data_IF_003024946971
#
_entry.id   IF_003024946971
#
_cell.length_a   1.000
_cell.length_b   1.000
_cell.length_c   1.000
_cell.angle_alpha   90.00
_cell.angle_beta   90.00
_cell.angle_gamma   90.00
#
_symmetry.space_group_name_H-M   'P 1'
#
loop_
_entity.id
_entity.type
_entity.pdbx_description
1 polymer ?
#
# COMPACT_ATOMS: atom_id res chain seq x y z
N UNK A 1 6.36 0.71 16.24
CA UNK A 1 7.09 0.82 15.14
C UNK A 1 7.42 2.34 14.90
N UNK A 2 6.46 3.23 15.07
CA UNK A 2 6.93 4.61 14.52
C UNK A 2 8.01 5.46 15.07
N UNK A 3 8.30 4.67 16.65
CA UNK A 3 9.39 5.66 17.01
C UNK A 3 11.16 5.13 16.88
N UNK A 4 11.38 3.72 16.02
CA UNK A 4 12.04 2.85 15.19
C UNK A 4 12.55 3.13 14.00
N UNK A 5 11.38 3.47 13.10
CA UNK A 5 11.44 3.67 11.69
C UNK A 5 10.71 4.61 11.53
N UNK A 6 10.51 5.90 11.90
CA UNK A 6 9.88 6.79 11.73
C UNK A 6 10.73 7.77 10.53
N UNK A 7 12.18 8.07 11.30
CA UNK A 7 12.97 8.62 10.48
C UNK A 7 13.26 8.18 9.11
N UNK A 8 12.96 6.92 9.11
CA UNK A 8 13.11 6.12 7.62
C UNK A 8 11.54 6.56 6.93
N UNK A 9 10.91 6.38 7.47
CA UNK A 9 9.12 6.92 6.68
C UNK A 9 8.80 8.13 6.21
N UNK A 10 9.69 8.97 7.26
CA UNK A 10 9.92 10.26 6.57
C UNK A 10 10.89 10.77 5.43
N UNK A 11 11.53 10.27 5.22
CA UNK A 11 13.08 10.27 4.23
C UNK A 11 12.35 9.29 2.61
N UNK A 12 11.78 8.33 2.86
CA UNK A 12 11.06 7.60 2.16
C UNK A 12 9.49 8.38 1.77
N UNK A 13 9.17 9.39 2.29
CA UNK A 13 7.94 10.21 1.95
C UNK A 13 6.85 8.82 2.27
N UNK A 14 6.61 7.94 2.75
CA UNK A 14 5.27 7.31 3.23
C UNK A 14 4.46 7.76 4.70
N UNK A 15 5.32 8.43 5.57
CA UNK A 15 4.86 9.17 6.77
C UNK A 15 3.65 9.69 6.84
N UNK A 16 3.15 10.50 6.04
CA UNK A 16 2.03 10.98 6.25
C UNK A 16 0.80 9.94 5.58
N UNK A 17 1.37 9.06 4.16
CA UNK A 17 0.14 8.09 3.95
C UNK A 17 -0.10 7.13 5.05
N UNK A 18 1.16 6.74 5.52
CA UNK A 18 0.91 6.04 7.05
C UNK A 18 0.15 6.38 8.15
N UNK A 19 0.40 7.59 8.27
CA UNK A 19 -0.33 8.36 9.07
C UNK A 19 -1.86 8.67 8.90
N UNK A 20 -2.33 8.85 7.64
CA UNK A 20 -3.64 8.93 6.67
C UNK A 20 -4.23 7.45 6.98
N UNK A 21 -3.87 6.32 6.76
CA UNK A 21 -4.41 4.95 6.90
C UNK A 21 -4.90 4.71 8.18
N UNK A 22 -4.21 5.57 9.63
CA UNK A 22 -5.18 5.16 11.02
C UNK A 22 -6.40 5.87 11.27
N UNK A 23 -6.80 7.37 9.74
CA UNK A 23 -7.81 7.67 9.84
C UNK A 23 -9.26 6.91 9.70
N UNK A 24 -10.63 6.78 10.18
CA UNK A 24 -11.63 6.37 9.61
C UNK A 24 -12.30 6.66 8.69
N UNK A 25 -12.49 7.39 7.89
CA UNK A 25 -13.30 7.81 6.76
C UNK A 25 -14.68 7.36 6.96
N UNK A 26 -15.75 8.04 7.40
CA UNK A 26 -17.00 7.88 7.25
C UNK A 26 -18.01 7.79 5.68
N UNK A 27 -17.71 7.07 5.17
CA UNK A 27 -18.27 6.88 3.82
C UNK A 27 -19.77 6.69 3.92
N UNK A 28 -20.08 7.93 3.61
CA UNK A 28 -21.83 8.13 3.61
C UNK A 28 -21.99 7.69 1.65
N UNK A 29 -22.83 6.04 2.26
CA UNK A 29 -23.11 5.67 0.94
C UNK A 29 -23.61 6.26 -0.32
N UNK A 30 -24.85 7.11 0.02
CA UNK A 30 -25.73 7.66 -0.51
C UNK A 30 -25.08 8.85 -1.33
N UNK A 31 -24.43 9.75 -0.81
CA UNK A 31 -23.28 10.44 -1.81
C UNK A 31 -22.60 10.38 -2.56
N UNK A 32 -21.97 8.83 -2.24
CA UNK A 32 -21.11 7.85 -3.07
C UNK A 32 -22.18 7.79 -4.48
N UNK A 33 -23.10 7.06 -4.14
CA UNK A 33 -23.95 6.48 -5.55
C UNK A 33 -24.48 7.86 -6.28
N UNK A 34 -24.81 9.16 -5.57
CA UNK A 34 -24.85 10.25 -6.23
C UNK A 34 -24.15 10.78 -6.94
N UNK A 35 -22.93 10.95 -6.47
CA UNK A 35 -21.52 11.21 -7.60
C UNK A 35 -21.17 10.02 -8.66
N UNK A 36 -21.82 9.00 -8.50
CA UNK A 36 -21.52 7.91 -9.73
C UNK A 36 -22.13 8.62 -10.76
N UNK A 37 -23.51 8.77 -10.54
CA UNK A 37 -24.71 9.07 -11.31
C UNK A 37 -23.52 10.13 -12.53
N UNK A 38 -22.79 10.85 -11.92
CA UNK A 38 -22.32 11.85 -12.78
C UNK A 38 -20.94 11.57 -13.84
N UNK A 39 -20.90 10.07 -13.31
CA UNK A 39 -19.71 9.62 -13.87
C UNK A 39 -19.41 8.88 -15.23
N UNK A 40 -18.83 9.62 -16.53
CA UNK A 40 -18.50 9.30 -17.92
C UNK A 40 -16.89 8.35 -18.10
N UNK A 41 -17.54 7.37 -18.53
CA UNK A 41 -16.23 6.12 -18.61
C UNK A 41 -15.73 6.67 -19.79
N UNK A 42 -16.11 7.21 -20.73
CA UNK A 42 -15.30 7.75 -21.81
C UNK A 42 -14.00 8.63 -21.41
N UNK A 43 -14.51 9.58 -20.61
CA UNK A 43 -13.48 10.67 -20.28
C UNK A 43 -12.50 10.26 -18.95
N UNK A 44 -13.64 9.12 -18.25
CA UNK A 44 -12.88 8.65 -16.71
C UNK A 44 -13.21 10.27 -16.09
N UNK A 45 -13.86 11.12 -16.05
CA UNK A 45 -14.32 11.63 -15.13
C UNK A 45 -15.43 11.71 -14.79
N UNK A 46 -16.13 12.80 -13.96
CA UNK A 46 -17.28 13.21 -13.28
C UNK A 46 -17.83 14.64 -14.71
N UNK A 47 -19.32 14.39 -14.97
CA UNK A 47 -19.15 15.26 -15.86
C UNK A 47 -20.66 16.40 -15.03
N UNK A 48 -20.48 17.68 -14.17
CA UNK A 48 -21.48 18.04 -13.59
C UNK A 48 -21.69 18.96 -14.68
N UNK A 49 -22.68 20.00 -13.81
CA UNK A 49 -23.71 20.95 -14.51
C UNK A 49 -22.50 22.05 -14.75
N UNK A 50 -21.26 22.64 -13.75
CA UNK A 50 -21.00 23.31 -13.79
C UNK A 50 -19.44 22.63 -14.32
N UNK A 51 -19.07 21.85 -15.15
CA UNK A 51 -17.74 21.21 -15.11
C UNK A 51 -17.23 19.96 -15.01
N UNK A 52 -16.25 19.35 -15.99
CA UNK A 52 -15.57 17.90 -15.33
C UNK A 52 -14.01 17.86 -14.45
N UNK A 53 -14.78 16.79 -13.64
CA UNK A 53 -13.54 16.56 -12.43
C UNK A 53 -13.07 15.40 -12.27
N UNK A 54 -12.07 15.18 -12.34
CA UNK A 54 -11.23 13.76 -12.25
C UNK A 54 -10.35 13.62 -11.30
N UNK A 55 -9.97 12.81 -10.44
CA UNK A 55 -8.87 12.67 -9.30
C UNK A 55 -7.62 12.67 -10.31
N UNK A 56 -6.64 13.16 -9.85
CA UNK A 56 -5.76 13.68 -10.40
C UNK A 56 -4.29 13.39 -9.65
N UNK A 57 -3.37 13.24 -9.67
CA UNK A 57 -1.66 12.90 -9.30
C UNK A 57 -1.98 14.06 -8.25
N UNK A 58 -2.03 15.01 -7.86
CA UNK A 58 -1.83 15.89 -7.11
C UNK A 58 -2.72 15.79 -5.99
N UNK A 59 -3.92 15.45 -6.61
CA UNK A 59 -5.09 14.76 -4.97
C UNK A 59 -4.73 13.68 -4.37
N UNK A 60 -3.70 12.74 -5.52
CA UNK A 60 -3.25 11.46 -4.81
C UNK A 60 -2.21 12.02 -3.59
N UNK A 61 -1.26 13.17 -3.47
CA UNK A 61 -0.31 13.42 -3.34
C UNK A 61 -0.84 14.52 -2.32
N UNK A 62 -1.55 15.08 -2.06
CA UNK A 62 -1.83 16.24 -1.12
C UNK A 62 -2.67 15.53 -0.39
N UNK A 63 -3.60 14.65 -0.32
CA UNK A 63 -4.76 13.79 0.27
C UNK A 63 -4.73 12.68 0.42
N UNK A 64 -3.84 11.97 -0.04
CA UNK A 64 -3.32 10.30 0.18
C UNK A 64 -1.75 10.69 0.93
N UNK A 65 -0.87 11.51 0.84
CA UNK A 65 0.37 12.11 1.27
C UNK A 65 1.19 10.71 0.82
N UNK A 66 1.19 10.54 -0.99
CA UNK A 66 2.00 9.26 -1.62
C UNK A 66 3.24 10.58 -2.16
N UNK A 67 3.97 10.15 -2.65
CA UNK A 67 5.79 10.92 -2.75
C UNK A 67 5.23 10.68 -4.70
N UNK A 68 4.98 11.77 -5.15
CA UNK A 68 5.47 11.84 -6.99
C UNK A 68 6.90 11.41 -7.32
N UNK A 69 8.12 11.74 -6.04
CA UNK A 69 9.00 11.43 -6.54
C UNK A 69 10.02 10.07 -5.90
N UNK A 70 10.42 9.39 -6.53
CA UNK A 70 11.26 8.51 -6.28
C UNK A 70 11.95 7.40 -7.39
N UNK A 71 12.46 6.10 -7.19
CA UNK A 71 12.73 5.37 -8.06
C UNK A 71 10.30 4.54 -8.65
N UNK A 72 11.11 4.32 -9.83
CA UNK A 72 9.43 3.36 -10.40
C UNK A 72 9.39 2.35 -9.21
N UNK A 73 8.04 1.63 -8.97
CA UNK A 73 7.37 0.91 -7.98
C UNK A 73 7.86 -0.39 -8.21
N UNK A 74 7.57 -1.18 -9.89
CA UNK A 74 8.07 -1.66 -10.45
C UNK A 74 9.48 -1.98 -10.64
N UNK A 75 10.69 -1.54 -10.50
CA UNK A 75 12.00 -1.67 -10.70
C UNK A 75 12.08 -3.23 -10.15
N UNK A 76 12.94 -3.74 -10.23
CA UNK A 76 13.42 -4.98 -10.38
C UNK A 76 14.29 -4.84 -9.11
N UNK A 77 13.96 -6.12 -8.15
CA UNK A 77 15.21 -5.95 -7.10
C UNK A 77 16.57 -6.47 -7.37
N UNK A 78 17.38 -6.04 -6.85
CA UNK A 78 19.41 -6.46 -6.53
C UNK A 78 19.49 -6.97 -5.58
N UNK A 79 21.18 -7.60 -6.14
CA UNK A 79 21.60 -7.72 -4.34
C UNK A 79 20.63 -8.55 -3.26
N UNK A 80 21.22 -8.41 -1.97
CA UNK A 80 20.61 -9.15 -0.74
C UNK A 80 18.51 -8.99 -0.94
N UNK A 81 18.27 -7.78 -1.55
CA UNK A 81 16.83 -7.75 -1.64
C UNK A 81 16.04 -8.90 -2.17
N UNK A 82 17.08 -9.12 -3.40
CA UNK A 82 16.41 -10.56 -4.04
C UNK A 82 16.09 -11.72 -2.97
N UNK A 83 16.95 -12.15 -2.26
CA UNK A 83 17.07 -13.26 -1.10
C UNK A 83 15.98 -12.82 0.22
N UNK A 84 15.71 -11.55 0.33
CA UNK A 84 15.11 -10.95 1.05
C UNK A 84 13.51 -11.24 1.09
N UNK A 85 13.51 -11.39 -0.70
CA UNK A 85 11.64 -11.42 -1.47
C UNK A 85 11.40 -12.94 -1.51
N UNK A 86 12.62 -14.08 -1.91
CA UNK A 86 12.57 -15.11 -1.72
C UNK A 86 11.87 -15.99 -0.59
N UNK A 87 12.71 -14.87 0.82
CA UNK A 87 12.56 -15.39 2.20
C UNK A 87 10.80 -14.91 2.62
N UNK A 88 10.39 -13.62 2.04
CA UNK A 88 9.10 -13.36 2.17
C UNK A 88 8.42 -14.28 1.21
N UNK A 89 8.21 -14.34 0.21
CA UNK A 89 7.68 -15.84 -0.65
C UNK A 89 7.55 -16.84 -0.06
N UNK A 90 8.76 -17.27 0.78
CA UNK A 90 8.64 -18.78 1.58
C UNK A 90 7.73 -18.42 2.90
N UNK A 91 7.92 -17.77 3.62
CA UNK A 91 7.16 -17.69 4.65
C UNK A 91 5.77 -17.41 4.47
N UNK A 92 5.38 -16.31 3.39
CA UNK A 92 3.81 -16.52 2.55
C UNK A 92 3.02 -17.67 2.29
N UNK A 93 4.15 -18.96 1.71
CA UNK A 93 3.38 -20.40 1.13
C UNK A 93 3.04 -21.22 2.43
N UNK A 94 4.06 -20.67 3.25
CA UNK A 94 4.01 -21.82 4.32
C UNK A 94 2.11 -21.49 5.25
N UNK A 95 2.16 -20.37 5.34
CA UNK A 95 0.98 -19.11 5.98
C UNK A 95 -0.30 -19.97 5.03
N UNK A 96 0.06 -19.95 3.98
CA UNK A 96 -0.83 -20.88 2.99
C UNK A 96 -1.19 -22.02 2.97
N UNK A 97 -0.66 -22.68 3.65
CA UNK A 97 -0.78 -24.07 3.50
C UNK A 97 -2.07 -24.82 4.28
N UNK A 98 -2.70 -23.93 4.94
CA UNK A 98 -3.54 -23.92 5.89
C UNK A 98 -5.41 -23.42 5.65
N UNK A 99 -6.20 -23.94 6.60
CA UNK A 99 -7.83 -23.52 6.89
C UNK A 99 -7.83 -22.39 6.45
N UNK A 100 -7.13 -21.74 7.01
CA UNK A 100 -6.92 -20.06 6.97
C UNK A 100 -5.92 -19.45 5.71
N UNK A 101 -6.61 -18.89 4.97
CA UNK A 101 -5.38 -18.56 3.47
C UNK A 101 -5.17 -17.17 4.52
N UNK A 102 -3.63 -16.31 3.71
CA UNK A 102 -2.80 -15.14 4.51
C UNK A 102 -3.80 -14.23 4.80
N UNK A 103 -4.76 -14.70 6.29
CA UNK A 103 -5.10 -13.58 6.86
C UNK A 103 -4.55 -12.60 7.64
N UNK A 104 -5.01 -11.45 7.23
CA UNK A 104 -3.99 -10.18 8.01
C UNK A 104 -3.79 -10.23 9.38
N UNK A 105 -4.62 -11.01 10.47
CA UNK A 105 -4.27 -11.63 11.69
C UNK A 105 -3.24 -12.52 11.99
N UNK A 106 -3.62 -13.46 11.07
CA UNK A 106 -1.71 -14.17 10.82
C UNK A 106 -0.42 -13.85 10.26
N UNK A 107 -1.04 -13.01 9.72
CA UNK A 107 0.51 -12.31 8.77
C UNK A 107 0.88 -11.45 10.22
N UNK A 108 0.03 -10.37 11.03
CA UNK A 108 0.34 -9.61 12.15
C UNK A 108 0.99 -10.28 12.70
N UNK A 109 0.22 -11.27 13.53
CA UNK A 109 1.00 -12.71 14.34
C UNK A 109 2.57 -12.61 14.15
N UNK A 110 2.16 -12.97 13.03
CA UNK A 110 3.57 -14.20 12.33
C UNK A 110 4.64 -13.10 13.26
N UNK A 111 4.86 -11.79 12.14
CA UNK A 111 5.81 -10.42 11.84
C UNK A 111 6.11 -10.00 13.09
N UNK A 112 5.02 -9.68 13.73
CA UNK A 112 4.91 -8.29 14.95
C UNK A 112 4.97 -9.04 16.81
N UNK A 113 4.58 -10.30 16.67
CA UNK A 113 4.41 -11.19 17.95
C UNK A 113 5.32 -12.22 17.76
N UNK A 114 5.24 -12.37 17.65
CA UNK A 114 6.50 -13.84 17.41
C UNK A 114 8.01 -13.69 17.18
N UNK A 115 8.55 -12.27 17.60
CA UNK A 115 9.88 -12.11 17.38
C UNK A 115 10.68 -12.50 16.54
N UNK A 116 10.08 -11.97 15.27
CA UNK A 116 11.10 -12.17 13.77
C UNK A 116 11.85 -11.10 13.76
N UNK A 117 13.13 -11.53 13.06
CA UNK A 117 14.13 -10.76 12.62
C UNK A 117 13.75 -9.13 12.55
N UNK A 118 14.37 -7.97 12.83
CA UNK A 118 14.21 -6.49 12.84
C UNK A 118 13.82 -6.75 11.15
N UNK A 119 14.64 -6.73 10.68
CA UNK A 119 14.19 -6.15 9.12
C UNK A 119 13.01 -7.06 8.51
N UNK A 120 12.87 -8.45 9.46
CA UNK A 120 11.29 -8.83 8.72
C UNK A 120 10.22 -8.76 9.15
N UNK A 121 10.24 -8.36 10.66
CA UNK A 121 9.26 -7.50 11.57
C UNK A 121 8.55 -6.34 10.54
N UNK A 122 10.11 -5.03 9.55
CA UNK A 122 9.19 -3.80 8.91
C UNK A 122 9.00 -4.67 7.82
N UNK A 123 9.10 -4.97 6.63
CA UNK A 123 9.39 -5.77 5.60
C UNK A 123 7.78 -6.50 5.87
N UNK A 124 7.83 -6.87 6.82
CA UNK A 124 6.02 -7.45 6.95
C UNK A 124 4.96 -6.44 7.15
N UNK A 125 5.54 -5.60 8.22
CA UNK A 125 4.30 -4.61 8.48
C UNK A 125 4.11 -3.61 6.82
N UNK A 126 5.19 -3.16 6.27
CA UNK A 126 4.74 -2.50 5.15
C UNK A 126 4.05 -3.57 3.73
N UNK A 127 4.17 -4.82 3.82
CA UNK A 127 3.66 -5.52 2.98
C UNK A 127 1.85 -5.49 3.14
N UNK A 128 1.72 -5.76 4.91
CA UNK A 128 0.76 -5.86 5.16
C UNK A 128 -0.08 -4.13 4.65
N UNK A 129 0.21 -2.99 5.03
CA UNK A 129 0.19 -1.88 5.20
C UNK A 129 -0.14 -1.39 3.73
N UNK A 130 0.54 -2.19 2.32
CA UNK A 130 0.58 -1.59 0.97
C UNK A 130 -0.69 -2.66 0.73
N UNK A 131 -1.09 -3.83 1.16
CA UNK A 131 -1.65 -4.80 0.75
C UNK A 131 -3.11 -4.09 0.90
N UNK A 132 -3.01 -3.40 2.26
CA UNK A 132 -4.87 -3.11 2.72
C UNK A 132 -4.98 -1.59 2.47
N UNK A 133 -4.25 -0.64 2.39
CA UNK A 133 -4.39 0.41 2.20
C UNK A 133 -3.98 1.19 1.04
N UNK A 134 -2.73 0.50 0.33
CA UNK A 134 -2.18 1.02 -0.86
C UNK A 134 -2.65 0.63 -2.08
N UNK A 135 -2.87 -0.65 -2.59
CA UNK A 135 -3.24 -1.69 -3.50
C UNK A 135 -4.17 -2.50 -3.22
N UNK A 136 -4.90 -2.17 -2.67
CA UNK A 136 -5.85 -3.32 -2.07
C UNK A 136 -6.65 -4.37 -3.32
N UNK A 137 -6.76 -5.46 -3.11
CA UNK A 137 -6.83 -6.87 -3.69
C UNK A 137 -8.27 -7.26 -3.38
N UNK A 138 -8.79 -7.93 -3.92
CA UNK A 138 -9.29 -8.93 -3.55
C UNK A 138 -9.26 -10.48 -3.72
N UNK A 139 -9.33 -11.55 -2.74
CA UNK A 139 -9.77 -10.81 -1.28
C UNK A 139 -9.59 -9.76 -0.09
N UNK A 140 -9.55 -8.63 -0.34
CA UNK A 140 -9.22 -7.73 1.11
C UNK A 140 -7.98 -8.25 2.03
N UNK A 141 -9.12 -9.59 2.81
CA UNK A 141 -7.89 -10.47 3.93
C UNK A 141 -6.61 -10.48 3.78
N UNK A 142 -6.48 -10.70 2.12
CA UNK A 142 -5.18 -11.31 1.79
C UNK A 142 -3.84 -10.55 1.31
N UNK A 143 -2.97 -10.90 2.16
CA UNK A 143 -1.62 -10.25 1.70
C UNK A 143 -1.36 -10.22 0.53
N UNK A 144 -1.05 -9.63 -0.24
CA UNK A 144 -0.52 -9.67 -1.80
C UNK A 144 1.03 -9.35 -1.98
N UNK A 145 1.25 -10.90 -2.49
CA UNK A 145 2.48 -11.18 -2.79
C UNK A 145 3.41 -9.87 -3.98
N UNK A 146 2.42 -9.34 -4.53
CA UNK A 146 2.77 -8.53 -5.36
C UNK A 146 3.14 -6.90 -4.66
N UNK A 147 3.17 -7.00 -3.36
CA UNK A 147 3.43 -6.15 -3.09
C UNK A 147 4.90 -6.33 -2.47
N UNK A 148 5.95 -7.29 -1.81
CA UNK A 148 7.10 -7.72 -1.81
C UNK A 148 7.80 -7.04 -1.79
N UNK A 149 8.33 -6.75 -3.32
CA UNK A 149 9.50 -5.46 -3.40
C UNK A 149 9.30 -4.11 -3.34
N UNK A 150 8.11 -3.84 -3.03
CA UNK A 150 7.82 -2.53 -2.71
C UNK A 150 8.01 -2.59 -1.24
N UNK A 151 7.33 -3.18 -0.94
CA UNK A 151 7.71 -3.01 1.20
C UNK A 151 9.44 -3.33 1.51
N UNK A 152 10.19 -4.16 0.02
CA UNK A 152 11.53 -4.29 0.87
C UNK A 152 12.00 -2.88 0.34
N UNK A 153 11.84 -2.60 -0.75
CA UNK A 153 12.32 -1.19 -0.91
C UNK A 153 12.33 -0.11 0.00
N UNK A 154 11.52 -0.04 0.45
CA UNK A 154 10.67 1.17 1.48
C UNK A 154 11.49 0.58 3.06
N UNK A 155 11.47 -0.39 3.17
CA UNK A 155 12.33 -0.95 4.36
C UNK A 155 13.62 -0.69 4.37
N UNK A 156 14.17 -0.52 2.80
CA UNK A 156 15.75 -0.38 2.51
C UNK A 156 16.12 1.40 2.80
N UNK A 157 15.05 2.03 2.54
CA UNK A 157 14.81 3.39 2.69
C UNK A 157 15.10 3.90 1.20
N UNK A 158 14.50 3.30 -0.21
CA UNK A 158 14.90 3.51 -1.11
C UNK A 158 12.87 4.48 -0.93
N UNK A 159 13.18 5.75 -1.72
CA UNK A 159 12.36 6.76 -1.58
C UNK A 159 11.38 6.18 -3.28
N UNK A 160 10.20 5.62 -3.23
CA UNK A 160 9.36 5.57 -4.45
C UNK A 160 8.35 6.27 -5.36
N UNK A 161 8.17 6.83 -6.27
CA UNK A 161 6.72 7.38 -6.92
C UNK A 161 5.62 6.41 -6.53
N UNK A 162 5.13 6.49 -5.52
CA UNK A 162 3.76 5.64 -4.96
C UNK A 162 2.85 6.56 -6.09
N UNK A 163 2.23 7.57 -5.70
CA UNK A 163 1.26 8.56 -5.97
C UNK A 163 1.43 8.30 -7.49
N UNK A 164 1.78 8.20 -8.72
CA UNK A 164 1.85 7.59 -9.82
C UNK A 164 0.77 5.80 -9.78
N UNK A 165 1.49 4.99 -9.30
CA UNK A 165 1.04 3.59 -9.27
C UNK A 165 -0.50 3.82 -8.51
N UNK A 166 -0.50 4.30 -7.43
CA UNK A 166 -1.73 4.18 -6.57
C UNK A 166 -2.82 4.86 -7.48
N UNK A 167 -2.65 6.23 -8.14
CA UNK A 167 -3.71 6.73 -8.90
C UNK A 167 -3.86 5.74 -10.47
N UNK A 168 -3.21 4.42 -10.78
CA UNK A 168 -3.61 4.19 -12.01
C UNK A 168 -4.41 2.39 -11.21
N UNK A 169 -4.73 2.61 -9.87
CA UNK A 169 -5.68 1.65 -9.26
C UNK A 169 -6.37 2.38 -9.53
N UNK A 170 -6.85 3.43 -9.15
CA UNK A 170 -8.31 3.84 -8.90
C UNK A 170 -9.25 3.89 -10.43
#
# INVERSE_FOLDING_TARGET
>A
MAGKYGFMWNQTGICDAILSSMYKIQCNQSLILGIVEYWCIETNTFVFPWGEATITLEDVMVLGGFSVLGEPVNLPLTGDMVAMEAEMLRLSREMDGGKSRRDQRTWMKFFMEEGQSHDLEHVGFLSLWLSRFVFPSLPYEVIATRVFPIAIRLARGTKLALAPAVLAGI
#
